data_IF_559112953833
#
_entry.id   IF_559112953833
#
_cell.length_a   1.000
_cell.length_b   1.000
_cell.length_c   1.000
_cell.angle_alpha   90.00
_cell.angle_beta   90.00
_cell.angle_gamma   90.00
#
_symmetry.space_group_name_H-M   'P 1'
#
loop_
_entity.id
_entity.type
_entity.pdbx_description
1 polymer ?
#
# COMPACT_ATOMS: atom_id res chain seq x y z
N UNK A 1 -46.44 -31.34 -23.63
CA UNK A 1 -45.36 -32.14 -23.69
C UNK A 1 -44.20 -32.02 -22.62
N UNK A 2 -43.68 -32.82 -21.70
CA UNK A 2 -43.53 -32.65 -20.81
C UNK A 2 -41.96 -33.24 -21.10
N UNK A 3 -41.00 -33.13 -20.69
CA UNK A 3 -39.21 -33.31 -20.80
C UNK A 3 -39.08 -33.41 -19.75
N UNK A 4 -38.91 -34.51 -19.21
CA UNK A 4 -37.80 -34.82 -17.63
C UNK A 4 -36.47 -34.62 -18.03
N UNK A 5 -35.71 -33.62 -17.36
CA UNK A 5 -34.08 -33.80 -16.91
C UNK A 5 -33.92 -34.75 -16.09
N UNK A 6 -32.69 -35.62 -16.43
CA UNK A 6 -32.73 -36.53 -15.60
C UNK A 6 -30.77 -35.71 -14.90
N UNK A 7 -31.06 -35.91 -13.32
CA UNK A 7 -29.39 -35.68 -13.03
C UNK A 7 -28.57 -36.68 -13.02
N UNK A 8 -27.58 -37.08 -13.22
CA UNK A 8 -26.55 -37.80 -12.86
C UNK A 8 -25.67 -37.39 -12.08
N UNK A 9 -25.63 -38.06 -10.91
CA UNK A 9 -24.94 -37.92 -9.37
C UNK A 9 -23.39 -38.28 -9.61
N UNK A 10 -22.44 -37.56 -9.45
CA UNK A 10 -21.29 -38.30 -9.57
C UNK A 10 -20.61 -38.55 -7.96
N UNK A 11 -20.66 -39.58 -7.76
CA UNK A 11 -20.14 -39.86 -6.43
C UNK A 11 -18.67 -39.35 -6.40
N UNK A 12 -17.83 -38.56 -5.50
CA UNK A 12 -16.64 -38.41 -5.45
C UNK A 12 -16.13 -39.15 -3.99
N UNK A 13 -14.97 -40.46 -4.25
CA UNK A 13 -14.59 -40.98 -3.42
C UNK A 13 -13.29 -40.33 -2.83
N UNK A 14 -13.42 -39.55 -1.61
CA UNK A 14 -12.32 -39.16 -0.88
C UNK A 14 -11.23 -40.87 -0.10
N UNK A 15 -10.03 -40.40 -0.60
CA UNK A 15 -9.58 -41.55 -0.11
C UNK A 15 -8.55 -40.53 1.69
N UNK A 16 -8.93 -41.03 2.54
CA UNK A 16 -7.86 -40.78 3.51
C UNK A 16 -6.72 -41.51 3.70
N UNK A 17 -5.73 -41.55 3.60
CA UNK A 17 -3.74 -41.97 4.25
C UNK A 17 -3.84 -41.45 5.62
N UNK A 18 -3.86 -42.22 6.12
CA UNK A 18 -3.64 -42.65 7.71
C UNK A 18 -2.32 -42.71 7.60
N UNK A 19 -1.60 -41.64 8.56
CA UNK A 19 0.09 -42.58 8.31
C UNK A 19 0.17 -42.77 9.89
N UNK A 20 0.35 -43.47 10.36
CA UNK A 20 0.74 -44.13 11.59
C UNK A 20 2.01 -44.02 11.62
N UNK A 21 2.62 -42.70 12.91
CA UNK A 21 3.92 -43.17 13.27
C UNK A 21 4.04 -44.01 14.78
N UNK A 22 4.64 -44.70 14.46
CA UNK A 22 4.77 -45.93 15.78
C UNK A 22 6.66 -45.05 16.25
N UNK A 23 6.53 -45.06 17.30
CA UNK A 23 7.92 -44.32 18.29
C UNK A 23 7.64 -45.70 19.48
N UNK A 24 8.86 -46.33 19.03
CA UNK A 24 9.77 -47.22 20.23
C UNK A 24 11.23 -46.57 20.41
N UNK A 25 11.58 -46.49 21.56
CA UNK A 25 12.79 -45.99 21.86
C UNK A 25 12.99 -45.60 23.41
N UNK A 26 13.92 -46.39 24.21
CA UNK A 26 13.83 -46.67 25.40
C UNK A 26 14.69 -45.44 26.20
N UNK A 27 14.49 -44.91 27.27
CA UNK A 27 15.25 -44.50 28.34
C UNK A 27 16.20 -45.13 28.63
N UNK A 28 17.55 -44.84 29.03
CA UNK A 28 18.36 -45.00 30.42
C UNK A 28 19.21 -43.94 30.59
N UNK A 29 18.92 -43.55 31.94
CA UNK A 29 19.60 -42.89 33.07
C UNK A 29 20.93 -43.16 33.51
N UNK A 30 21.99 -42.70 33.59
CA UNK A 30 22.97 -42.54 34.98
C UNK A 30 24.67 -42.10 34.14
N UNK A 31 25.04 -41.14 34.53
CA UNK A 31 25.76 -41.64 35.40
C UNK A 31 26.37 -40.00 35.94
N UNK A 32 26.83 -39.60 37.29
CA UNK A 32 27.58 -38.74 37.61
C UNK A 32 29.05 -37.87 36.85
N UNK A 33 28.37 -36.68 37.64
CA UNK A 33 30.12 -35.88 38.05
C UNK A 33 31.12 -35.42 37.38
N UNK A 34 31.40 -34.36 37.16
CA UNK A 34 32.42 -33.44 37.46
C UNK A 34 33.03 -32.34 36.91
N UNK A 35 32.80 -31.32 37.37
CA UNK A 35 33.49 -30.02 37.36
C UNK A 35 34.59 -30.32 37.11
N UNK A 36 35.39 -29.11 36.06
CA UNK A 36 36.76 -28.57 36.53
C UNK A 36 36.54 -27.04 36.22
N UNK A 37 36.83 -26.57 37.20
CA UNK A 37 37.07 -24.66 37.08
C UNK A 37 38.35 -24.27 36.55
N UNK A 38 38.61 -23.50 35.39
CA UNK A 38 39.74 -23.26 34.61
C UNK A 38 39.14 -21.61 34.70
N UNK A 39 40.03 -20.63 34.54
CA UNK A 39 40.55 -19.32 34.55
C UNK A 39 40.05 -18.60 33.64
N UNK A 40 39.69 -17.35 33.75
CA UNK A 40 39.00 -16.49 33.07
C UNK A 40 40.32 -15.47 32.55
N UNK A 41 40.92 -15.84 31.54
CA UNK A 41 42.10 -14.70 30.89
C UNK A 41 41.10 -13.74 30.32
N UNK A 42 40.88 -12.26 30.31
CA UNK A 42 40.61 -11.07 29.85
C UNK A 42 41.63 -11.11 28.55
N UNK A 43 41.17 -11.36 27.56
CA UNK A 43 41.94 -10.26 26.43
C UNK A 43 40.70 -9.38 25.97
N UNK A 44 41.18 -8.18 26.00
CA UNK A 44 40.52 -6.79 25.47
C UNK A 44 40.42 -7.05 23.91
N UNK A 45 38.73 -6.97 23.21
CA UNK A 45 39.18 -7.22 21.83
C UNK A 45 38.08 -5.63 22.02
N UNK A 46 38.67 -4.97 20.82
CA UNK A 46 38.59 -3.96 20.78
C UNK A 46 37.26 -3.49 20.63
N UNK A 47 36.07 -2.61 20.20
CA UNK A 47 34.95 -2.74 19.72
C UNK A 47 35.06 -1.50 18.64
N UNK A 48 35.58 -2.41 17.61
CA UNK A 48 35.10 -1.51 16.26
C UNK A 48 34.19 -1.24 16.00
N UNK A 49 32.85 -1.04 16.04
CA UNK A 49 31.85 -1.00 16.06
C UNK A 49 31.58 0.50 14.75
N UNK A 50 31.78 -0.01 13.73
CA UNK A 50 31.59 1.13 12.66
C UNK A 50 30.50 1.69 12.53
N UNK A 51 29.95 2.82 13.49
CA UNK A 51 28.61 3.17 13.09
C UNK A 51 28.17 3.54 11.65
N UNK A 52 27.67 3.00 11.42
CA UNK A 52 26.62 3.91 10.32
C UNK A 52 26.25 5.38 10.49
N UNK A 53 26.40 6.10 10.13
CA UNK A 53 26.39 7.41 10.19
C UNK A 53 24.75 7.85 10.21
N UNK A 54 23.71 7.73 10.76
CA UNK A 54 22.47 8.14 10.42
C UNK A 54 22.45 9.21 9.94
N UNK A 55 20.94 8.86 8.70
CA UNK A 55 20.84 9.85 7.64
C UNK A 55 20.39 11.01 8.57
N UNK A 56 21.08 12.21 8.36
CA UNK A 56 20.55 13.39 9.44
C UNK A 56 18.97 13.67 8.30
N UNK A 57 18.00 14.08 9.39
CA UNK A 57 16.81 14.54 8.31
C UNK A 57 17.09 15.55 8.02
N UNK A 58 15.89 16.30 6.91
CA UNK A 58 16.22 16.95 5.96
C UNK A 58 15.70 18.22 6.85
N UNK A 59 16.33 19.48 6.70
CA UNK A 59 16.01 20.48 7.31
C UNK A 59 14.55 20.58 6.54
N UNK A 60 13.17 20.88 6.89
CA UNK A 60 11.55 21.35 6.10
C UNK A 60 12.05 22.79 5.93
N UNK A 61 12.32 22.64 4.55
CA UNK A 61 12.09 23.92 3.72
C UNK A 61 11.62 23.80 2.73
N UNK A 62 10.82 24.45 2.64
CA UNK A 62 9.45 24.28 0.85
C UNK A 62 9.05 23.94 -0.30
N UNK A 63 8.03 23.45 -0.57
CA UNK A 63 7.35 22.82 -1.44
C UNK A 63 8.07 22.41 -2.45
N UNK A 64 7.99 21.78 -3.06
CA UNK A 64 8.60 21.34 -4.25
C UNK A 64 7.67 21.44 -5.45
N UNK A 65 8.78 21.47 -6.33
CA UNK A 65 7.70 21.90 -7.80
C UNK A 65 7.23 20.85 -8.40
N UNK A 66 5.93 21.18 -8.09
CA UNK A 66 4.89 19.91 -8.89
C UNK A 66 5.12 19.97 -10.10
N UNK A 67 4.90 18.44 -10.61
CA UNK A 67 4.28 18.22 -12.22
C UNK A 67 3.07 18.17 -11.70
N UNK A 68 2.20 18.80 -11.49
CA UNK A 68 0.82 18.66 -11.24
C UNK A 68 0.02 17.63 -11.83
N UNK A 69 -0.40 16.42 -11.49
CA UNK A 69 -1.92 15.62 -11.53
C UNK A 69 -2.84 16.89 -11.36
N UNK A 70 -3.73 16.82 -13.04
CA UNK A 70 -4.78 17.81 -13.19
C UNK A 70 -5.86 17.72 -11.72
N UNK A 71 -5.62 18.43 -10.97
CA UNK A 71 -6.78 18.94 -9.91
C UNK A 71 -7.94 19.29 -10.21
N UNK A 72 -9.07 18.05 -9.39
CA UNK A 72 -10.31 18.34 -9.67
C UNK A 72 -10.91 19.56 -9.47
N UNK A 73 -11.54 20.17 -10.20
CA UNK A 73 -12.01 21.66 -9.91
C UNK A 73 -13.22 21.79 -8.55
N UNK A 74 -13.00 20.96 -7.70
CA UNK A 74 -13.88 21.06 -6.53
C UNK A 74 -13.19 21.91 -5.53
N UNK A 75 -12.57 22.90 -5.67
CA UNK A 75 -11.93 24.22 -4.92
C UNK A 75 -12.81 23.99 -3.55
N UNK A 76 -12.93 23.41 -2.09
CA UNK A 76 -13.66 23.56 -1.33
C UNK A 76 -13.52 25.51 -1.15
N UNK A 77 -13.95 26.20 -1.28
CA UNK A 77 -13.84 27.18 -0.76
C UNK A 77 -13.49 27.71 0.42
N UNK A 78 -12.62 28.55 0.74
CA UNK A 78 -12.38 29.39 1.83
C UNK A 78 -13.97 29.98 2.68
N UNK A 79 -15.07 29.07 2.66
CA UNK A 79 -16.55 29.37 2.88
C UNK A 79 -16.20 28.99 4.03
N UNK A 80 -16.36 30.04 5.46
CA UNK A 80 -16.52 29.75 7.07
C UNK A 80 -17.62 28.75 6.79
N UNK A 81 -17.62 26.99 6.70
CA UNK A 81 -18.80 26.50 6.56
C UNK A 81 -19.14 26.18 8.13
N UNK A 82 -20.68 26.57 8.72
CA UNK A 82 -21.13 26.62 9.73
C UNK A 82 -20.39 25.32 10.65
N UNK A 83 -20.04 25.30 11.73
CA UNK A 83 -19.32 24.37 12.45
C UNK A 83 -20.71 23.00 12.48
N UNK A 84 -20.24 21.88 12.19
CA UNK A 84 -20.91 21.03 12.06
C UNK A 84 -20.77 20.44 13.70
N UNK A 85 -22.16 19.47 13.96
CA UNK A 85 -22.18 19.20 15.12
C UNK A 85 -21.17 17.95 14.77
N UNK A 86 -20.70 17.30 16.17
CA UNK A 86 -19.67 16.30 16.48
C UNK A 86 -20.11 15.08 16.01
N UNK A 87 -19.62 14.48 14.99
CA UNK A 87 -19.96 13.43 14.53
C UNK A 87 -19.53 11.90 14.85
N UNK A 88 -19.95 11.11 14.66
CA UNK A 88 -19.32 9.53 15.26
C UNK A 88 -19.15 9.23 13.63
N UNK A 89 -17.93 8.74 13.42
CA UNK A 89 -17.60 8.25 11.92
C UNK A 89 -16.65 7.28 12.34
N UNK A 90 -17.19 5.82 11.25
CA UNK A 90 -16.48 4.60 11.35
C UNK A 90 -15.38 4.27 9.90
N UNK A 91 -13.99 4.24 10.25
CA UNK A 91 -13.55 3.90 9.23
C UNK A 91 -13.10 2.91 8.95
N UNK A 92 -13.35 2.53 7.67
CA UNK A 92 -12.90 0.61 8.22
C UNK A 92 -12.02 0.51 6.69
N UNK A 93 -11.15 -0.67 6.88
CA UNK A 93 -9.64 -0.38 6.20
C UNK A 93 -9.07 -1.95 6.65
N UNK A 94 -8.90 -2.79 4.63
CA UNK A 94 -8.77 -4.43 4.75
C UNK A 94 -6.91 -3.80 5.38
N UNK A 95 -6.09 -3.26 5.40
CA UNK A 95 -5.06 -2.50 4.98
C UNK A 95 -4.17 -2.01 6.25
N UNK A 96 -5.06 -1.81 7.12
CA UNK A 96 -4.52 -0.40 8.15
C UNK A 96 -3.20 -0.87 9.07
N UNK A 97 -2.93 -1.98 9.06
CA UNK A 97 -1.49 -2.47 9.87
C UNK A 97 -0.67 -2.97 8.99
N UNK A 98 -1.24 -3.38 7.85
CA UNK A 98 -0.43 -3.72 6.78
C UNK A 98 0.55 -3.27 6.09
N UNK A 99 -0.25 -1.90 5.64
CA UNK A 99 0.05 -0.97 4.51
C UNK A 99 0.42 0.18 4.92
N UNK A 100 1.82 0.43 5.11
CA UNK A 100 2.24 1.80 5.21
C UNK A 100 1.25 3.13 4.89
N UNK A 101 0.93 3.12 3.88
CA UNK A 101 0.33 4.05 3.42
C UNK A 101 -0.90 4.33 3.94
N UNK A 102 -2.05 3.14 3.85
CA UNK A 102 -3.22 2.90 4.48
C UNK A 102 -3.35 3.68 5.63
N UNK A 103 -2.16 3.11 6.39
CA UNK A 103 -1.89 3.62 7.98
C UNK A 103 -1.42 5.20 8.17
N UNK A 104 -0.94 5.71 7.12
CA UNK A 104 -0.43 6.95 7.06
C UNK A 104 -1.96 7.89 6.65
N UNK A 105 -2.48 7.28 5.88
CA UNK A 105 -3.74 8.19 5.43
C UNK A 105 -5.11 8.07 6.14
N UNK A 106 -4.93 6.76 7.18
CA UNK A 106 -6.14 6.69 8.07
C UNK A 106 -5.72 7.37 9.31
N UNK A 107 -4.19 7.78 9.75
CA UNK A 107 -3.88 8.32 10.97
C UNK A 107 -3.91 10.06 10.44
N UNK A 108 -3.87 10.27 9.36
CA UNK A 108 -3.81 12.39 9.55
C UNK A 108 -5.36 11.87 9.11
N UNK A 109 -6.18 10.94 8.70
CA UNK A 109 -8.39 11.53 9.20
C UNK A 109 -8.36 11.41 10.33
N UNK A 110 -8.04 10.28 10.88
CA UNK A 110 -8.61 10.43 12.42
C UNK A 110 -7.82 11.79 13.31
N UNK A 111 -6.51 12.14 12.63
CA UNK A 111 -6.03 13.59 13.66
C UNK A 111 -6.98 14.28 13.19
N UNK A 112 -7.33 14.84 11.63
CA UNK A 112 -7.60 15.83 11.50
C UNK A 112 -9.50 15.84 11.99
N UNK A 113 -9.86 14.91 12.21
CA UNK A 113 -11.42 14.53 12.45
C UNK A 113 -11.41 15.47 14.06
N UNK A 114 -10.35 14.23 14.69
CA UNK A 114 -10.33 14.49 16.47
C UNK A 114 -10.25 16.58 16.54
N UNK A 115 -9.53 16.95 15.50
CA UNK A 115 -8.98 18.43 15.93
C UNK A 115 -10.45 19.03 15.35
N UNK A 116 -11.43 18.71 14.44
CA UNK A 116 -12.91 19.36 14.28
C UNK A 116 -13.50 18.79 15.53
N UNK A 117 -13.54 18.17 16.89
CA UNK A 117 -14.53 17.29 17.09
C UNK A 117 -15.06 16.26 17.25
N UNK A 118 -14.95 15.34 15.92
CA UNK A 118 -15.58 14.84 16.08
C UNK A 118 -14.75 13.39 16.54
N UNK A 119 -15.83 12.13 16.84
CA UNK A 119 -15.07 10.88 17.07
C UNK A 119 -14.75 9.71 15.94
N UNK A 120 -13.15 9.34 15.62
CA UNK A 120 -13.58 7.90 14.71
C UNK A 120 -13.05 6.78 15.48
N UNK A 121 -14.14 5.54 14.98
CA UNK A 121 -13.26 4.23 15.44
C UNK A 121 -12.43 3.74 13.98
N UNK A 122 -11.66 3.43 13.93
CA UNK A 122 -10.58 2.41 13.29
C UNK A 122 -10.75 1.28 13.18
N UNK A 123 -11.04 0.24 12.30
CA UNK A 123 -11.34 -1.09 11.72
C UNK A 123 -10.48 -1.40 11.12
N UNK A 124 -9.62 -2.64 11.39
CA UNK A 124 -9.26 -2.97 10.58
C UNK A 124 -8.97 -4.72 10.42
N UNK A 125 -9.93 -5.31 8.82
CA UNK A 125 -10.22 -6.58 8.54
C UNK A 125 -9.13 -7.07 8.29
N UNK A 126 -8.10 -7.06 7.92
CA UNK A 126 -6.63 -7.48 7.81
C UNK A 126 -7.37 -8.73 6.45
N UNK A 127 -7.52 -7.65 5.15
CA UNK A 127 -7.12 -8.27 3.83
C UNK A 127 -9.15 -9.50 3.77
N UNK A 128 -9.77 -9.27 5.00
CA UNK A 128 -10.60 -9.90 4.40
C UNK A 128 -12.23 -9.02 4.44
N UNK A 129 -12.92 -9.15 2.96
CA UNK A 129 -13.74 -8.97 2.36
C UNK A 129 -14.90 -8.73 2.83
N UNK A 130 -14.58 -10.48 3.35
CA UNK A 130 -16.09 -10.71 4.53
C UNK A 130 -16.17 -10.31 5.48
N UNK A 131 -15.46 -10.13 6.30
CA UNK A 131 -14.88 -9.19 7.24
C UNK A 131 -15.56 -7.63 7.15
N UNK A 132 -14.86 -7.13 6.16
CA UNK A 132 -15.26 -5.89 5.75
C UNK A 132 -16.94 -5.35 5.30
N UNK A 133 -17.76 -6.24 5.02
CA UNK A 133 -19.34 -6.46 4.99
C UNK A 133 -19.61 -6.21 5.74
N UNK A 134 -19.33 -7.44 6.89
CA UNK A 134 -20.08 -7.38 8.32
C UNK A 134 -19.53 -6.47 9.29
N UNK A 135 -18.47 -5.37 9.00
CA UNK A 135 -18.25 -4.25 10.02
C UNK A 135 -18.96 -3.30 8.92
N UNK A 136 -19.13 -3.20 8.10
CA UNK A 136 -20.31 -2.54 7.47
C UNK A 136 -21.40 -2.38 8.56
N UNK A 137 -22.12 -3.34 8.42
CA UNK A 137 -23.39 -3.48 9.19
C UNK A 137 -23.29 -3.80 10.02
N UNK A 138 -21.90 -4.00 10.95
CA UNK A 138 -22.27 -3.92 12.65
C UNK A 138 -21.74 -1.72 12.69
N UNK A 139 -20.99 -1.21 11.93
CA UNK A 139 -21.37 0.62 11.70
C UNK A 139 -22.40 0.72 12.24
N UNK A 140 -23.51 0.07 11.21
CA UNK A 140 -25.05 0.44 10.71
C UNK A 140 -25.83 0.40 11.55
N UNK A 141 -25.38 -1.20 12.37
CA UNK A 141 -26.14 -1.12 13.33
C UNK A 141 -26.15 -0.12 14.94
N UNK A 142 -24.85 0.29 14.66
CA UNK A 142 -24.63 0.95 15.70
C UNK A 142 -25.05 2.46 15.85
N UNK A 143 -25.28 2.83 14.35
CA UNK A 143 -26.00 4.03 14.62
C UNK A 143 -25.25 5.46 14.18
N UNK A 144 -23.52 4.48 13.62
CA UNK A 144 -22.58 6.17 13.24
C UNK A 144 -23.28 6.77 12.53
N UNK A 145 -22.58 8.43 12.28
CA UNK A 145 -22.96 9.41 11.52
C UNK A 145 -22.36 9.36 9.87
N UNK A 146 -21.58 8.51 9.85
CA UNK A 146 -20.25 8.31 8.76
C UNK A 146 -19.86 6.97 8.41
N UNK A 147 -19.63 6.74 7.63
CA UNK A 147 -18.50 5.59 7.23
C UNK A 147 -17.79 6.17 6.28
N UNK A 148 -16.45 5.70 6.15
CA UNK A 148 -14.95 5.86 5.51
C UNK A 148 -14.67 4.57 5.20
N UNK A 149 -15.07 4.14 3.93
CA UNK A 149 -13.88 2.87 3.38
C UNK A 149 -12.71 3.59 3.15
N UNK A 150 -11.43 3.05 3.56
CA UNK A 150 -10.15 3.19 3.34
C UNK A 150 -9.65 2.03 2.49
N UNK A 151 -8.94 2.43 1.57
CA UNK A 151 -7.89 1.33 0.72
C UNK A 151 -8.81 -0.04 0.10
N UNK A 152 -10.05 -0.19 0.73
CA UNK A 152 -10.86 -1.30 0.05
C UNK A 152 -11.22 -1.51 -1.32
N UNK A 153 -11.76 -2.60 -1.47
CA UNK A 153 -12.11 -3.21 -2.73
C UNK A 153 -13.61 -2.90 -2.71
N UNK A 154 -14.16 -2.36 -3.03
CA UNK A 154 -16.06 -1.81 -2.36
C UNK A 154 -17.11 -2.83 -3.44
N UNK A 155 -16.48 -3.15 -4.61
CA UNK A 155 -17.17 -3.40 -5.14
C UNK A 155 -17.22 -5.50 -4.95
N UNK A 156 -16.28 -5.73 -3.85
CA UNK A 156 -16.30 -6.90 -3.22
C UNK A 156 -16.93 -7.33 -1.88
N UNK A 157 -17.56 -5.94 -1.04
CA UNK A 157 -18.07 -5.84 0.55
C UNK A 157 -19.26 -6.44 0.31
N UNK A 158 -19.91 -7.21 -0.56
CA UNK A 158 -21.81 -7.91 -0.68
C UNK A 158 -22.52 -6.51 -0.37
N UNK A 159 -23.52 -6.63 0.59
CA UNK A 159 -24.32 -6.17 0.60
C UNK A 159 -24.74 -4.97 1.68
N UNK A 160 -23.41 -5.16 2.95
CA UNK A 160 -23.34 -3.70 3.55
C UNK A 160 -23.58 -2.72 2.82
N UNK A 161 -23.13 -2.43 1.66
CA UNK A 161 -23.16 -0.90 0.93
C UNK A 161 -24.28 -0.98 0.65
N UNK A 162 -25.42 -1.06 0.60
CA UNK A 162 -26.77 -1.30 0.39
C UNK A 162 -27.59 -0.90 1.65
N UNK A 163 -27.05 -1.73 2.71
CA UNK A 163 -27.49 -1.69 4.32
C UNK A 163 -27.14 -0.13 4.67
N UNK A 164 -25.64 0.02 4.79
CA UNK A 164 -25.77 1.67 5.14
C UNK A 164 -26.69 2.46 3.98
N UNK A 165 -27.09 2.45 2.99
CA UNK A 165 -27.83 3.53 1.94
C UNK A 165 -29.37 3.41 2.26
N UNK A 166 -29.58 1.51 2.85
CA UNK A 166 -31.30 1.70 3.41
C UNK A 166 -31.45 2.07 4.67
N UNK A 167 -30.07 2.73 5.50
CA UNK A 167 -30.60 3.29 6.96
C UNK A 167 -29.80 4.74 7.00
N UNK A 168 -29.81 5.20 5.72
CA UNK A 168 -29.69 6.82 5.55
C UNK A 168 -27.87 7.15 6.00
N UNK A 169 -27.30 6.36 6.11
CA UNK A 169 -25.52 6.34 6.53
C UNK A 169 -24.75 6.45 5.45
N UNK A 170 -24.08 8.23 5.05
CA UNK A 170 -23.60 8.35 3.85
C UNK A 170 -22.03 7.11 4.07
N UNK A 171 -21.96 6.79 3.36
CA UNK A 171 -20.20 5.98 2.85
C UNK A 171 -19.55 6.41 1.97
N UNK A 172 -18.13 7.13 2.26
CA UNK A 172 -17.11 7.91 1.81
C UNK A 172 -15.89 7.08 1.31
N UNK A 173 -15.18 7.42 0.69
CA UNK A 173 -14.02 6.28 -0.25
C UNK A 173 -12.50 7.67 0.51
N UNK A 174 -11.96 6.88 0.83
CA UNK A 174 -10.53 7.25 1.29
C UNK A 174 -9.58 6.47 0.37
N UNK A 175 -8.74 7.16 -1.09
CA UNK A 175 -8.12 5.92 -1.92
C UNK A 175 -8.72 4.71 -1.82
N UNK A 176 -9.95 4.20 -1.91
CA UNK A 176 -10.58 3.24 -2.12
C UNK A 176 -10.28 2.73 -3.44
N UNK A 177 -10.41 1.03 -3.47
CA UNK A 177 -10.08 0.42 -5.21
C UNK A 177 -11.41 0.43 -6.11
N UNK A 178 -11.69 2.00 -6.50
CA UNK A 178 -12.78 2.41 -6.98
C UNK A 178 -14.10 2.59 -6.59
N UNK A 179 -15.23 2.49 -7.36
CA UNK A 179 -16.44 3.17 -6.65
C UNK A 179 -17.47 1.87 -6.62
N UNK A 180 -18.42 1.79 -5.90
CA UNK A 180 -19.10 0.99 -6.03
C UNK A 180 -20.71 1.80 -5.82
N UNK A 181 -21.50 1.00 -5.67
CA UNK A 181 -23.27 1.70 -5.79
C UNK A 181 -23.55 1.67 -3.99
N UNK A 182 -23.73 3.26 -3.78
CA UNK A 182 -23.58 3.51 -2.04
C UNK A 182 -22.23 4.16 -1.99
N UNK A 183 -21.19 4.49 -2.52
CA UNK A 183 -20.22 5.32 -2.24
C UNK A 183 -19.89 6.74 -2.74
N UNK A 184 -20.44 7.96 -1.87
CA UNK A 184 -20.90 9.23 -2.57
C UNK A 184 -19.58 9.80 -3.05
N UNK A 185 -18.60 9.59 -2.68
CA UNK A 185 -17.06 10.18 -3.34
C UNK A 185 -15.92 9.82 -2.69
N UNK A 186 -15.21 9.41 -3.18
CA UNK A 186 -14.00 9.01 -3.39
C UNK A 186 -12.22 9.84 -3.34
N UNK A 187 -11.92 10.32 -2.23
CA UNK A 187 -10.49 11.35 -2.62
C UNK A 187 -9.61 9.93 -2.57
N UNK A 188 -8.65 10.28 -3.79
CA UNK A 188 -8.11 10.25 -4.18
C UNK A 188 -6.97 10.85 -5.01
N UNK A 189 -5.93 10.10 -5.59
CA UNK A 189 -4.75 10.69 -6.44
C UNK A 189 -5.06 9.66 -8.05
N UNK A 190 -4.79 10.49 -8.99
CA UNK A 190 -4.95 10.36 -10.39
C UNK A 190 -3.78 8.61 -10.91
N UNK A 191 -4.10 7.54 -10.66
CA UNK A 191 -3.02 6.51 -10.12
C UNK A 191 -2.36 6.19 -11.59
N UNK A 192 -2.91 6.90 -12.48
CA UNK A 192 -2.31 6.71 -14.11
C UNK A 192 -1.06 7.78 -13.96
N UNK A 193 -1.61 8.89 -13.61
CA UNK A 193 -0.77 9.79 -13.17
C UNK A 193 0.86 9.29 -12.57
N UNK A 194 0.49 8.61 -11.46
CA UNK A 194 1.27 8.30 -10.84
C UNK A 194 2.31 7.39 -11.01
N UNK A 195 1.48 6.07 -12.08
CA UNK A 195 2.26 5.28 -12.69
C UNK A 195 3.15 5.96 -13.97
N UNK A 196 2.64 6.59 -14.73
CA UNK A 196 3.58 7.44 -15.70
C UNK A 196 4.80 8.10 -15.22
N UNK A 197 4.52 8.88 -13.98
CA UNK A 197 5.89 9.45 -13.52
C UNK A 197 6.72 8.86 -13.00
N UNK A 198 6.57 7.51 -12.28
CA UNK A 198 7.00 6.53 -11.83
C UNK A 198 8.28 5.93 -12.80
N UNK A 199 7.09 5.28 -14.21
CA UNK A 199 8.00 4.81 -15.34
C UNK A 199 8.65 6.53 -15.63
N UNK A 200 8.52 6.78 -16.33
CA UNK A 200 9.46 8.54 -16.76
C UNK A 200 10.83 8.75 -16.02
N UNK A 201 10.77 8.52 -14.71
CA UNK A 201 11.88 8.25 -14.03
C UNK A 201 12.81 7.60 -14.44
N UNK A 202 12.49 6.67 -14.88
CA UNK A 202 13.10 5.24 -15.02
C UNK A 202 13.92 5.68 -16.76
N UNK A 203 12.87 6.13 -17.49
CA UNK A 203 12.90 5.83 -18.88
C UNK A 203 14.07 7.21 -18.89
N UNK A 204 14.01 8.06 -17.85
CA UNK A 204 14.78 9.38 -18.18
C UNK A 204 16.43 9.14 -17.95
N UNK A 205 16.49 8.33 -16.87
CA UNK A 205 17.67 7.73 -16.90
C UNK A 205 18.62 6.53 -17.77
N UNK A 206 17.27 5.66 -18.22
CA UNK A 206 18.14 4.37 -19.02
C UNK A 206 18.27 5.20 -20.28
N UNK A 207 16.91 5.86 -20.86
CA UNK A 207 16.76 6.22 -22.30
C UNK A 207 15.53 4.50 -22.76
N UNK A 208 15.68 4.59 -24.52
CA UNK A 208 15.23 3.73 -25.46
C UNK A 208 15.79 2.64 -25.29
N UNK A 209 15.25 1.11 -25.43
CA UNK A 209 15.41 -0.26 -25.48
C UNK A 209 15.95 -0.32 -23.84
N UNK A 210 16.07 -0.22 -22.94
CA UNK A 210 16.38 -0.77 -21.77
C UNK A 210 15.31 -1.95 -21.04
N UNK A 211 15.56 -2.92 -20.36
CA UNK A 211 14.74 -4.03 -19.57
C UNK A 211 14.06 -3.76 -18.34
N UNK A 212 13.21 -3.62 -17.80
CA UNK A 212 12.27 -3.44 -16.66
C UNK A 212 11.92 -4.85 -16.05
N UNK A 213 11.67 -5.06 -14.75
CA UNK A 213 10.85 -5.66 -13.96
C UNK A 213 9.71 -4.96 -13.16
N UNK A 214 8.87 -5.65 -13.57
CA UNK A 214 7.36 -4.23 -12.83
C UNK A 214 6.81 -5.84 -11.74
N UNK A 215 6.46 -5.10 -10.69
CA UNK A 215 6.40 -5.65 -9.35
C UNK A 215 4.78 -4.77 -8.99
N UNK A 216 3.53 -5.34 -9.26
CA UNK A 216 2.08 -4.74 -9.17
C UNK A 216 1.51 -5.49 -8.32
N UNK A 217 0.05 -5.47 -7.76
CA UNK A 217 -1.48 -5.89 -7.38
C UNK A 217 -2.37 -5.48 -8.38
N UNK A 218 -2.83 -6.77 -9.21
CA UNK A 218 -3.99 -6.04 -9.70
C UNK A 218 -5.38 -6.52 -8.91
N UNK A 219 -5.71 -7.25 -8.10
CA UNK A 219 -6.51 -7.28 -7.64
C UNK A 219 -7.22 -5.86 -6.81
N UNK A 220 -6.00 -5.12 -6.45
CA UNK A 220 -6.44 -3.37 -6.01
C UNK A 220 -6.15 -2.56 -7.16
N UNK A 221 -7.42 -1.84 -7.83
CA UNK A 221 -7.62 -1.26 -9.04
C UNK A 221 -6.35 0.31 -9.08
N UNK A 222 -6.37 0.89 -7.68
CA UNK A 222 -5.20 1.74 -7.50
C UNK A 222 -3.61 1.75 -8.05
N UNK A 223 -3.34 0.80 -7.89
CA UNK A 223 -2.12 -0.51 -8.11
C UNK A 223 -2.30 -0.93 -9.52
N UNK A 224 -3.04 -1.11 -9.50
CA UNK A 224 -3.45 -1.98 -11.34
C UNK A 224 -3.01 -1.09 -11.86
N UNK A 225 -3.89 0.67 -12.02
CA UNK A 225 -4.14 1.52 -12.93
C UNK A 225 -2.85 2.30 -13.08
N UNK A 226 -1.73 2.03 -11.87
CA UNK A 226 -0.78 2.67 -11.89
C UNK A 226 0.25 1.82 -12.78
N UNK A 227 0.19 0.27 -12.75
CA UNK A 227 0.80 -0.79 -13.59
C UNK A 227 0.76 -0.94 -15.30
N UNK A 228 -0.91 -0.31 -15.41
CA UNK A 228 -1.25 -0.52 -16.55
C UNK A 228 -0.42 0.54 -17.16
N UNK A 229 -0.27 2.01 -16.42
CA UNK A 229 -0.08 3.34 -17.09
C UNK A 229 1.74 2.94 -17.36
N UNK A 230 2.27 2.83 -16.29
CA UNK A 230 3.69 2.69 -16.49
C UNK A 230 4.40 1.85 -17.41
N UNK A 231 3.20 0.50 -17.49
CA UNK A 231 3.23 -0.22 -18.69
C UNK A 231 3.39 0.08 -19.89
N UNK A 232 2.35 0.63 -19.90
CA UNK A 232 2.07 1.46 -21.50
C UNK A 232 3.41 2.01 -21.59
N UNK A 233 3.97 2.81 -20.71
CA UNK A 233 4.96 4.32 -21.09
C UNK A 233 6.38 3.42 -21.59
N UNK A 234 6.39 2.57 -20.75
CA UNK A 234 7.85 1.17 -20.94
C UNK A 234 7.62 1.27 -22.57
N UNK A 235 6.45 0.30 -22.71
CA UNK A 235 6.58 -1.05 -24.01
C UNK A 235 6.25 1.14 -25.40
N UNK A 236 5.68 1.85 -25.14
CA UNK A 236 6.20 3.15 -25.61
C UNK A 236 7.16 3.60 -26.17
N UNK A 237 8.29 3.58 -24.92
CA UNK A 237 9.42 4.22 -25.43
C UNK A 237 10.29 2.90 -25.77
N UNK A 238 9.84 1.40 -26.23
CA UNK A 238 10.78 0.38 -26.57
C UNK A 238 11.76 -0.39 -25.53
N UNK A 239 11.26 0.04 -24.40
CA UNK A 239 11.75 -0.95 -22.96
C UNK A 239 10.71 -2.00 -22.61
N UNK A 240 11.71 -2.92 -23.00
CA UNK A 240 11.22 -4.45 -22.65
C UNK A 240 10.65 -4.64 -21.10
N UNK A 241 9.47 -4.32 -20.63
CA UNK A 241 8.42 -5.75 -19.28
C UNK A 241 8.98 -7.13 -19.40
N UNK A 242 10.37 -7.21 -18.56
CA UNK A 242 10.61 -8.44 -18.71
C UNK A 242 10.01 -9.44 -17.92
N UNK A 243 9.43 -9.25 -16.64
CA UNK A 243 8.93 -9.36 -15.61
C UNK A 243 7.71 -8.87 -15.21
N UNK A 244 6.75 -9.10 -15.10
CA UNK A 244 5.59 -8.64 -14.65
C UNK A 244 4.89 -9.62 -13.46
N UNK A 245 5.12 -9.08 -11.86
CA UNK A 245 5.16 -9.83 -11.08
C UNK A 245 4.54 -9.57 -9.97
N UNK A 246 3.30 -10.11 -9.53
CA UNK A 246 1.96 -9.92 -8.73
C UNK A 246 2.69 -10.20 -7.33
N UNK A 247 2.24 -9.04 -6.49
CA UNK A 247 3.15 -9.04 -5.59
C UNK A 247 2.38 -9.13 -4.23
N UNK A 248 2.59 -9.23 -2.51
CA UNK A 248 1.73 -9.70 -1.92
C UNK A 248 2.00 -8.42 -0.61
N UNK A 249 0.54 -7.63 -1.15
CA UNK A 249 0.44 -6.42 -0.12
C UNK A 249 0.53 -6.80 1.45
N UNK A 250 0.22 -8.09 1.99
CA UNK A 250 0.66 -8.49 3.36
C UNK A 250 1.50 -8.97 4.26
N UNK A 251 3.15 -9.13 2.84
CA UNK A 251 4.27 -8.84 3.35
C UNK A 251 5.20 -8.60 2.24
N UNK A 252 4.54 -7.19 1.59
CA UNK A 252 5.44 -6.34 0.55
C UNK A 252 6.72 -6.18 0.61
N UNK A 253 7.21 -5.94 1.36
CA UNK A 253 8.96 -5.67 1.88
C UNK A 253 9.19 -7.45 1.44
N UNK A 254 9.04 -8.33 2.52
CA UNK A 254 9.70 -9.42 1.98
C UNK A 254 9.38 -10.28 0.85
N UNK A 255 8.15 -10.29 0.32
CA UNK A 255 8.02 -10.92 -1.28
C UNK A 255 8.67 -10.50 -1.95
N UNK A 256 9.13 -8.57 -2.06
CA UNK A 256 9.47 -8.35 -3.03
C UNK A 256 11.44 -8.65 -3.24
N UNK A 257 11.67 -8.24 -1.93
CA UNK A 257 12.96 -8.87 -1.68
C UNK A 257 13.31 -10.18 -1.98
N UNK A 258 12.90 -11.09 -1.78
CA UNK A 258 12.57 -12.85 -2.42
C UNK A 258 12.40 -12.59 -3.46
N UNK A 259 11.66 -12.40 -4.69
CA UNK A 259 11.25 -12.19 -6.02
C UNK A 259 12.64 -11.42 -6.42
N UNK A 260 12.95 -9.91 -5.75
CA UNK A 260 14.18 -9.81 -6.81
C UNK A 260 15.68 -10.47 -6.57
N UNK A 261 15.60 -11.02 -5.65
CA UNK A 261 16.98 -12.30 -5.27
C UNK A 261 16.92 -13.34 -6.42
N UNK A 262 15.72 -13.70 -6.78
CA UNK A 262 15.29 -14.63 -7.89
C UNK A 262 15.24 -14.06 -9.32
N UNK A 263 15.24 -12.54 -9.63
CA UNK A 263 15.60 -11.70 -10.54
C UNK A 263 17.18 -11.85 -10.64
N UNK A 264 17.49 -11.58 -9.62
CA UNK A 264 19.31 -11.33 -10.29
C UNK A 264 20.31 -12.85 -10.13
N UNK A 265 19.27 -13.54 -9.83
CA UNK A 265 19.64 -15.08 -10.20
C UNK A 265 19.66 -15.21 -11.40
N UNK A 266 18.26 -14.82 -11.96
CA UNK A 266 18.17 -14.81 -13.63
C UNK A 266 18.54 -14.28 -14.41
N UNK A 267 18.95 -12.70 -14.25
CA UNK A 267 19.36 -11.64 -14.97
C UNK A 267 20.93 -11.62 -14.60
N UNK A 268 22.28 -11.49 -15.28
CA UNK A 268 23.35 -11.06 -14.99
C UNK A 268 23.71 -9.59 -15.02
N UNK A 269 24.58 -9.35 -14.18
CA UNK A 269 25.10 -7.65 -14.93
C UNK A 269 24.74 -7.23 -16.02
N UNK A 270 23.69 -5.91 -16.15
CA UNK A 270 23.87 -5.31 -17.56
C UNK A 270 22.58 -6.25 -18.47
N UNK A 271 21.71 -6.99 -17.90
CA UNK A 271 20.40 -7.89 -18.22
C UNK A 271 19.57 -7.19 -17.48
N UNK A 272 19.61 -6.51 -16.83
CA UNK A 272 18.13 -5.99 -16.13
C UNK A 272 18.75 -4.87 -15.70
N UNK A 273 17.97 -3.41 -16.39
CA UNK A 273 18.41 -1.78 -16.08
C UNK A 273 17.48 -1.50 -14.71
N UNK A 274 16.39 -1.89 -14.80
CA UNK A 274 15.18 -1.22 -13.76
C UNK A 274 14.60 -2.16 -13.15
N UNK A 275 14.09 -2.15 -11.81
CA UNK A 275 12.72 -2.29 -11.35
C UNK A 275 12.36 -1.34 -10.87
N UNK A 276 10.64 -1.70 -11.53
CA UNK A 276 9.62 -0.54 -11.42
C UNK A 276 8.50 -1.59 -10.12
N UNK A 277 8.20 -0.40 -9.22
CA UNK A 277 7.36 -1.22 -7.93
C UNK A 277 6.00 -0.20 -7.81
N UNK A 278 5.02 -0.97 -7.76
CA UNK A 278 3.65 -0.09 -7.59
C UNK A 278 3.07 0.47 -6.47
N UNK A 279 4.50 0.72 -5.54
CA UNK A 279 4.03 1.10 -4.03
C UNK A 279 5.03 0.93 -3.18
N UNK A 280 5.93 1.71 -2.52
CA UNK A 280 7.19 2.22 -1.54
C UNK A 280 7.58 0.76 -0.92
N UNK A 281 6.81 0.48 -0.13
CA UNK A 281 6.40 -0.91 0.61
C UNK A 281 7.40 -1.96 -0.04
N UNK A 282 6.88 -2.58 -1.34
CA UNK A 282 7.52 -3.37 -2.52
C UNK A 282 8.70 -2.71 -3.06
N UNK A 283 8.70 -1.66 -3.04
CA UNK A 283 10.48 -0.96 -3.60
C UNK A 283 11.40 -0.60 -2.63
N UNK A 284 10.77 -1.01 -1.51
CA UNK A 284 12.06 -0.67 -0.79
C UNK A 284 12.56 -2.52 -0.41
N UNK A 285 11.83 -3.75 -0.27
CA UNK A 285 12.11 -4.86 -0.58
C UNK A 285 12.88 -5.15 -1.95
N UNK A 286 12.60 -4.43 -3.14
CA UNK A 286 13.68 -4.95 -4.02
C UNK A 286 14.57 -3.67 -4.04
N UNK A 287 14.64 -2.79 -3.56
CA UNK A 287 15.67 -1.95 -3.32
C UNK A 287 17.11 -2.50 -1.89
N UNK A 288 16.62 -3.43 -1.23
CA UNK A 288 17.12 -4.00 -0.26
C UNK A 288 17.94 -5.13 -0.87
N UNK A 289 17.20 -5.77 -1.86
CA UNK A 289 17.52 -7.15 -2.77
C UNK A 289 18.92 -6.70 -3.52
N UNK A 290 18.80 -5.66 -4.66
CA UNK A 290 19.79 -5.18 -5.18
C UNK A 290 20.84 -4.74 -4.28
N UNK A 291 21.03 -4.00 -3.23
CA UNK A 291 22.15 -3.63 -2.05
C UNK A 291 22.53 -5.12 -1.73
N UNK A 292 22.25 -5.85 -1.85
CA UNK A 292 22.25 -7.13 -0.97
C UNK A 292 23.26 -8.14 -1.52
N UNK A 293 22.77 -7.42 -3.12
CA UNK A 293 23.41 -8.56 -3.92
C UNK A 293 24.75 -7.71 -4.83
N UNK A 294 24.75 -6.27 -4.03
CA UNK A 294 25.53 -5.17 -5.13
C UNK A 294 25.90 -5.29 -6.31
N UNK A 295 24.26 -5.26 -6.83
CA UNK A 295 23.70 -4.67 -8.07
C UNK A 295 23.27 -3.59 -8.00
N UNK A 296 23.96 -2.52 -7.85
CA UNK A 296 23.30 -1.11 -7.57
C UNK A 296 23.35 -0.49 -8.85
N UNK A 297 23.49 -1.37 -9.77
CA UNK A 297 23.39 -0.77 -11.51
C UNK A 297 22.17 -0.22 -11.61
N UNK A 298 21.35 -1.42 -10.74
CA UNK A 298 19.60 -1.63 -11.01
C UNK A 298 18.99 -0.33 -10.64
N UNK A 299 18.16 -0.15 -11.62
CA UNK A 299 17.73 1.78 -10.91
C UNK A 299 16.14 1.20 -10.20
N UNK A 300 15.45 1.26 -9.29
CA UNK A 300 14.15 1.21 -8.32
C UNK A 300 13.85 2.34 -8.36
N UNK A 301 12.51 2.33 -8.65
CA UNK A 301 11.25 3.59 -8.40
C UNK A 301 9.86 3.01 -7.45
N UNK A 302 9.61 3.64 -6.80
CA UNK A 302 8.12 3.54 -6.18
C UNK A 302 7.27 4.20 -6.45
N UNK A 303 5.94 4.68 -5.56
CA UNK A 303 5.19 4.90 -5.42
C UNK A 303 4.21 5.14 -4.12
N UNK A 304 3.71 6.58 -3.90
CA UNK A 304 3.53 6.64 -2.18
C UNK A 304 3.97 7.71 -2.05
N UNK A 305 5.27 7.99 -1.70
CA UNK A 305 5.79 9.20 -1.20
C UNK A 305 6.56 8.62 0.28
N UNK A 306 6.29 7.16 1.03
CA UNK A 306 6.19 7.25 2.33
C UNK A 306 7.60 7.62 2.93
N UNK A 307 8.07 7.98 4.49
CA UNK A 307 9.04 8.85 4.71
C UNK A 307 10.31 8.20 4.29
N UNK A 308 10.53 6.90 4.56
CA UNK A 308 11.47 5.99 4.47
C UNK A 308 11.96 5.64 2.83
N UNK A 309 10.55 5.84 2.03
CA UNK A 309 11.17 6.12 0.32
C UNK A 309 12.07 7.03 0.10
N UNK A 310 11.36 8.25 0.91
CA UNK A 310 11.84 9.87 0.22
C UNK A 310 13.69 9.74 1.08
N UNK A 311 13.84 9.44 2.06
CA UNK A 311 15.05 8.74 2.84
C UNK A 311 16.15 8.91 2.18
N UNK A 312 15.98 7.01 1.43
CA UNK A 312 16.19 6.77 0.55
C UNK A 312 16.92 7.13 -1.03
N UNK A 313 15.69 7.68 -1.33
CA UNK A 313 15.88 8.69 -2.50
C UNK A 313 16.68 9.58 -2.13
N UNK A 314 16.32 10.49 -1.18
CA UNK A 314 17.33 11.27 -0.46
C UNK A 314 19.15 11.04 -0.68
N UNK A 315 19.34 9.95 -0.69
CA UNK A 315 20.61 9.19 -0.45
C UNK A 315 21.77 9.35 -2.05
N UNK A 316 20.73 9.46 -2.92
CA UNK A 316 21.22 9.60 -4.48
C UNK A 316 21.64 8.14 -4.76
N UNK A 317 20.99 7.10 -3.98
CA UNK A 317 21.37 6.06 -4.31
C UNK A 317 20.37 5.13 -5.51
N UNK A 318 20.85 4.05 -5.48
CA UNK A 318 19.60 3.66 -6.84
C UNK A 318 18.64 3.23 -6.84
N UNK A 319 17.50 3.55 -5.29
CA UNK A 319 16.77 4.19 -5.74
C UNK A 319 16.28 5.64 -6.00
N UNK A 320 16.18 5.90 -7.41
CA UNK A 320 16.02 7.35 -8.01
C UNK A 320 14.69 7.86 -7.64
N UNK A 321 14.11 7.61 -7.45
CA UNK A 321 12.21 8.07 -7.20
C UNK A 321 11.33 7.29 -6.33
N UNK A 322 10.27 8.05 -6.23
CA UNK A 322 8.85 8.35 -5.19
C UNK A 322 8.27 8.59 -5.70
N UNK A 323 6.86 8.53 -5.89
CA UNK A 323 5.67 9.64 -6.32
C UNK A 323 5.05 9.38 -5.59
N UNK A 324 4.47 11.04 -4.22
CA UNK A 324 4.21 11.07 -3.03
C UNK A 324 3.10 11.24 -3.83
N UNK A 325 1.81 10.61 -3.25
CA UNK A 325 0.35 10.91 -2.77
C UNK A 325 0.54 11.94 -1.58
N UNK A 326 -0.61 13.40 -1.34
CA UNK A 326 -0.28 13.64 -0.23
C UNK A 326 -1.89 13.52 0.43
N UNK A 327 -0.84 12.89 1.05
CA UNK A 327 -2.10 11.65 2.48
C UNK A 327 -2.88 12.42 3.35
N UNK A 328 -1.89 14.18 4.19
CA UNK A 328 -3.09 14.99 4.65
C UNK A 328 -4.09 15.51 3.75
N UNK A 329 -3.25 16.29 2.79
CA UNK A 329 -4.26 16.90 1.91
C UNK A 329 -5.09 15.59 1.58
N UNK A 330 -5.01 14.33 1.23
CA UNK A 330 -6.16 13.26 0.75
C UNK A 330 -7.19 13.52 2.20
N UNK A 331 -6.62 13.30 3.22
CA UNK A 331 -7.45 13.20 4.32
C UNK A 331 -8.47 14.08 5.00
N UNK A 332 -7.57 15.27 4.78
CA UNK A 332 -8.50 16.94 5.19
C UNK A 332 -9.33 17.32 4.04
N UNK A 333 -9.29 16.85 2.88
CA UNK A 333 -9.95 17.03 1.98
C UNK A 333 -11.64 16.09 2.05
N UNK A 334 -11.26 14.56 2.23
CA UNK A 334 -12.35 13.54 2.78
C UNK A 334 -13.44 14.35 3.61
N UNK A 335 -12.37 14.91 4.85
CA UNK A 335 -13.33 15.90 5.82
C UNK A 335 -14.29 16.64 5.62
N UNK A 336 -13.21 16.91 4.72
CA UNK A 336 -13.98 18.54 4.42
C UNK A 336 -15.33 18.21 3.89
N UNK A 337 -15.01 16.92 3.18
CA UNK A 337 -16.76 16.65 2.23
C UNK A 337 -17.39 16.06 3.24
N UNK A 338 -17.17 15.41 3.92
CA UNK A 338 -18.22 14.60 4.98
C UNK A 338 -18.93 15.80 6.03
N UNK A 339 -18.07 16.98 6.06
CA UNK A 339 -18.79 18.01 6.97
C UNK A 339 -19.67 19.07 5.85
N UNK A 340 -18.80 18.84 4.39
CA UNK A 340 -20.22 19.56 3.71
C UNK A 340 -21.31 18.78 3.81
N UNK A 341 -21.43 17.99 3.55
CA UNK A 341 -22.46 16.62 3.04
C UNK A 341 -23.64 17.10 4.23
N UNK A 342 -23.17 17.16 5.49
CA UNK A 342 -23.92 17.62 7.16
C UNK A 342 -24.43 18.21 7.12
N UNK A 343 -23.69 19.98 6.67
CA UNK A 343 -24.01 20.90 6.22
C UNK A 343 -25.30 20.93 4.89
N UNK A 344 -25.36 20.11 4.22
CA UNK A 344 -26.65 19.83 3.67
C UNK A 344 -26.17 20.37 2.06
N UNK A 345 -24.60 20.12 1.73
CA UNK A 345 -23.69 19.92 0.51
C UNK A 345 -23.63 18.63 -0.35
N UNK A 346 -24.22 18.13 -1.42
CA UNK A 346 -23.71 16.99 -2.24
C UNK A 346 -22.37 16.75 -2.52
N UNK A 347 -21.78 15.94 -2.98
CA UNK A 347 -20.50 15.97 -3.30
C UNK A 347 -20.99 16.27 -4.99
N UNK A 348 -20.10 17.46 -5.84
CA UNK A 348 -20.51 17.39 -7.20
C UNK A 348 -19.47 16.28 -7.69
N UNK A 349 -18.73 15.61 -7.16
CA UNK A 349 -17.97 14.70 -8.23
C UNK A 349 -18.41 13.30 -7.36
N UNK A 350 -18.24 12.60 -7.73
CA UNK A 350 -18.02 10.99 -7.47
C UNK A 350 -16.70 10.23 -7.03
N UNK A 351 -15.55 11.36 -7.30
CA UNK A 351 -14.14 10.98 -7.27
C UNK A 351 -13.15 12.38 -7.88
N UNK A 352 -12.42 12.60 -5.97
CA UNK A 352 -12.04 13.81 -6.14
C UNK A 352 -10.71 13.69 -6.24
N UNK A 353 -9.66 14.07 -7.48
CA UNK A 353 -8.02 13.62 -6.86
C UNK A 353 -7.09 14.89 -6.96
N UNK A 354 -6.49 14.43 -5.38
CA UNK A 354 -5.47 15.06 -4.91
C UNK A 354 -4.18 14.99 -6.06
N UNK A 355 -3.54 16.58 -5.92
CA UNK A 355 -2.39 16.43 -6.77
C UNK A 355 -0.94 15.68 -6.28
N UNK A 356 -0.23 14.81 -7.25
CA UNK A 356 1.05 14.05 -6.45
C UNK A 356 1.96 14.83 -7.27
N UNK A 357 3.48 14.83 -6.38
CA UNK A 357 4.69 14.78 -6.45
C UNK A 357 5.83 13.90 -6.92
N UNK A 358 6.66 14.23 -7.93
CA UNK A 358 7.57 13.19 -8.02
C UNK A 358 8.96 13.81 -7.11
N UNK A 359 9.07 12.49 -6.24
CA UNK A 359 10.24 12.88 -5.67
C UNK A 359 11.65 11.97 -5.85
N UNK A 360 12.37 13.36 -5.92
CA UNK A 360 13.90 12.83 -6.42
C UNK A 360 15.15 12.75 -5.50
N UNK A 361 16.50 12.36 -5.59
CA UNK A 361 17.20 13.35 -4.95
C UNK A 361 17.54 14.55 -4.46
N UNK A 362 16.61 15.62 -5.54
CA UNK A 362 16.90 16.87 -6.16
C UNK A 362 16.06 17.72 -5.01
N UNK A 363 15.13 16.67 -5.09
CA UNK A 363 13.85 17.80 -4.11
C UNK A 363 13.66 17.03 -2.84
N UNK A 364 14.05 15.54 -2.86
CA UNK A 364 13.62 15.12 -1.14
C UNK A 364 13.53 15.81 -0.38
N UNK A 365 14.93 16.68 -0.33
CA UNK A 365 15.06 17.73 0.95
C UNK A 365 14.77 18.50 1.14
N UNK A 366 13.57 19.17 0.08
CA UNK A 366 13.14 20.77 0.02
C UNK A 366 11.59 20.59 0.45
#
# INVERSE_FOLDING_TARGET
MKRTSNWIAASIVVATCAVTLTATGSINADDTATTPTSEVASSEAGDDSASTPAAQPCPSTSAPVATEAPASSNDVGDGTVEAVEPLEIAVLSPDYAAQPAAKEAIDFFEAAAEAHGHTVTVVDTNSDNAAMNAEITTAVSQGVDAIVVAFGTPQEFGDGLADAVEADIPVFGLDTGGLAEGILVNVTTDNGFLGEQSAQAIIDEIGEGGTVAMIHFDPFEPVRLRAEAARALFEGNGIEVVEYIQGDPEDSTGFAAAAVGDLLAKYPAGELDAIWAGWDASALGAYQATLAADRTEILVTGVDGQAFAIAEVATGGNWIATVRQDWDTIATTELGLIEAYFAGEEPAETIVYVPAVVITAENACT
#
